data_IF_664615426271
#
_entry.id   IF_664615426271
#
_cell.length_a   1.000
_cell.length_b   1.000
_cell.length_c   1.000
_cell.angle_alpha   90.00
_cell.angle_beta   90.00
_cell.angle_gamma   90.00
#
_symmetry.space_group_name_H-M   'P 1'
#
loop_
_entity.id
_entity.type
_entity.pdbx_description
1 polymer ?
#
# COMPACT_ATOMS: atom_id res chain seq x y z
N UNK A 1 47.76 -53.15 -33.42
CA UNK A 1 46.53 -51.90 -34.24
C UNK A 1 45.92 -51.76 -33.78
N UNK A 2 45.07 -51.13 -32.54
CA UNK A 2 43.96 -50.54 -32.00
C UNK A 2 43.16 -49.51 -32.45
N UNK A 3 42.04 -49.31 -32.61
CA UNK A 3 41.18 -48.51 -33.12
C UNK A 3 40.57 -48.63 -32.11
N UNK A 4 41.12 -46.93 -31.45
CA UNK A 4 40.09 -46.42 -30.54
C UNK A 4 38.98 -45.61 -31.77
N UNK A 5 37.82 -45.98 -30.82
CA UNK A 5 36.77 -44.52 -31.64
C UNK A 5 35.08 -44.98 -30.74
N UNK A 6 35.02 -44.20 -29.90
CA UNK A 6 34.09 -43.29 -29.08
C UNK A 6 34.08 -41.84 -28.52
N UNK A 7 33.52 -40.86 -29.58
CA UNK A 7 33.35 -39.83 -29.67
C UNK A 7 32.63 -39.09 -28.56
N UNK A 8 32.50 -38.84 -27.20
CA UNK A 8 31.95 -37.67 -26.41
C UNK A 8 30.54 -37.68 -26.98
N UNK A 9 29.61 -38.36 -26.31
CA UNK A 9 28.21 -37.04 -25.79
C UNK A 9 28.23 -36.21 -24.94
N UNK A 10 28.31 -34.95 -25.78
CA UNK A 10 27.78 -33.53 -24.81
C UNK A 10 26.28 -33.05 -25.02
N UNK A 11 26.03 -33.54 -23.82
CA UNK A 11 24.75 -32.76 -23.79
C UNK A 11 25.30 -31.92 -22.71
N UNK A 12 25.31 -30.82 -23.52
CA UNK A 12 24.79 -29.57 -22.81
C UNK A 12 23.52 -29.40 -22.11
N UNK A 13 24.01 -29.57 -20.88
CA UNK A 13 22.58 -29.43 -20.06
C UNK A 13 22.76 -27.67 -19.39
N UNK A 14 22.11 -27.32 -20.35
CA UNK A 14 22.27 -25.54 -19.94
C UNK A 14 21.57 -25.75 -18.22
N UNK A 15 21.95 -25.06 -17.71
CA UNK A 15 21.32 -24.52 -16.21
C UNK A 15 19.96 -23.94 -16.23
N UNK A 16 19.44 -24.30 -15.77
CA UNK A 16 17.89 -23.91 -15.21
C UNK A 16 17.59 -22.87 -14.57
N UNK A 17 17.61 -21.56 -15.42
CA UNK A 17 17.52 -20.17 -14.28
C UNK A 17 17.29 -20.66 -13.15
N UNK A 18 18.02 -20.74 -11.86
CA UNK A 18 17.20 -20.30 -10.47
C UNK A 18 16.72 -18.76 -10.39
N UNK A 19 14.89 -19.34 -10.27
CA UNK A 19 14.34 -18.43 -10.10
C UNK A 19 14.58 -17.55 -8.80
N UNK A 20 15.19 -16.97 -8.93
CA UNK A 20 15.63 -15.84 -7.51
C UNK A 20 14.13 -16.21 -6.85
N UNK A 21 14.23 -16.01 -5.67
CA UNK A 21 12.80 -15.78 -4.48
C UNK A 21 12.61 -13.89 -4.98
N UNK A 22 11.56 -13.73 -5.64
CA UNK A 22 11.15 -12.77 -5.80
C UNK A 22 10.80 -11.87 -4.83
N UNK A 23 12.06 -11.20 -4.47
CA UNK A 23 11.88 -10.44 -2.96
C UNK A 23 10.45 -9.30 -3.45
N UNK A 24 9.64 -10.25 -2.28
CA UNK A 24 8.18 -9.80 -2.22
C UNK A 24 8.08 -7.83 -2.26
N UNK A 25 7.31 -7.29 -2.85
CA UNK A 25 7.44 -6.13 -2.91
C UNK A 25 7.08 -5.36 -1.85
N UNK A 26 7.86 -4.07 -1.07
CA UNK A 26 7.86 -3.39 0.03
C UNK A 26 6.32 -3.04 -0.20
N UNK A 27 5.55 -2.58 -1.28
CA UNK A 27 4.17 -2.47 -1.87
C UNK A 27 3.24 -3.52 -0.78
N UNK A 28 3.71 -4.65 -0.98
CA UNK A 28 2.79 -5.56 -1.03
C UNK A 28 2.88 -5.62 1.17
N UNK A 29 3.64 -5.65 1.42
CA UNK A 29 3.90 -5.65 2.75
C UNK A 29 3.16 -4.19 3.44
N UNK A 30 3.81 -3.06 3.14
CA UNK A 30 2.69 -1.76 3.42
C UNK A 30 1.22 -2.02 3.65
N UNK A 31 0.79 -2.67 2.16
CA UNK A 31 -0.67 -2.67 2.58
C UNK A 31 -1.26 -3.94 3.08
N UNK A 32 -0.24 -5.07 3.13
CA UNK A 32 -0.84 -6.06 3.97
C UNK A 32 -0.46 -5.62 5.98
N UNK A 33 0.16 -4.89 6.20
CA UNK A 33 0.30 -4.18 7.52
C UNK A 33 -1.03 -3.00 7.67
N UNK A 34 -1.00 -2.47 6.96
CA UNK A 34 -2.32 -1.35 6.46
C UNK A 34 -3.64 -2.80 7.60
N UNK A 35 -4.16 -3.61 6.38
CA UNK A 35 -5.25 -4.78 7.12
C UNK A 35 -5.10 -5.07 8.02
N UNK A 36 -3.96 -5.72 8.01
CA UNK A 36 -3.64 -5.95 9.98
C UNK A 36 -3.70 -5.15 11.40
N UNK A 37 -3.55 -3.94 10.87
CA UNK A 37 -3.44 -3.04 12.06
C UNK A 37 -5.23 -2.82 12.04
N UNK A 38 -5.92 -2.67 11.07
CA UNK A 38 -7.45 -2.16 10.99
C UNK A 38 -8.11 -3.24 11.05
N UNK A 39 -7.43 -4.64 10.99
CA UNK A 39 -7.85 -5.56 11.78
C UNK A 39 -7.70 -6.24 13.87
N UNK A 40 -6.65 -5.72 13.74
CA UNK A 40 -6.17 -5.44 14.84
C UNK A 40 -7.13 -4.23 16.09
N UNK A 41 -7.46 -3.17 15.27
CA UNK A 41 -8.26 -2.49 15.86
C UNK A 41 -10.24 -2.65 15.92
N UNK A 42 -10.43 -3.70 14.61
CA UNK A 42 -11.73 -4.40 14.59
C UNK A 42 -12.49 -3.37 14.15
N UNK A 43 -12.23 -2.42 13.21
CA UNK A 43 -12.82 -1.83 12.18
C UNK A 43 -13.20 -2.37 10.86
N UNK A 44 -12.83 -3.29 10.26
CA UNK A 44 -12.68 -4.43 9.60
C UNK A 44 -14.28 -4.15 9.33
N UNK A 45 -14.64 -4.68 8.07
CA UNK A 45 -16.29 -5.14 7.82
C UNK A 45 -16.16 -6.84 8.11
N UNK A 46 -16.67 -7.66 8.26
CA UNK A 46 -16.99 -9.03 8.60
C UNK A 46 -16.28 -9.59 7.39
N UNK A 47 -15.18 -11.05 7.70
CA UNK A 47 -14.34 -11.71 6.88
C UNK A 47 -15.34 -12.09 6.08
N UNK A 48 -14.93 -12.47 4.55
CA UNK A 48 -16.12 -13.22 3.51
C UNK A 48 -17.16 -12.29 3.18
N UNK A 49 -17.24 -11.36 3.36
CA UNK A 49 -18.35 -9.92 3.16
C UNK A 49 -17.95 -9.52 1.46
N UNK A 50 -18.51 -9.36 0.75
CA UNK A 50 -18.28 -8.41 -0.30
C UNK A 50 -17.34 -7.22 -0.09
N UNK A 51 -18.00 -6.97 1.30
CA UNK A 51 -17.24 -5.06 1.83
C UNK A 51 -15.60 -5.47 2.08
N UNK A 52 -15.81 -6.47 2.79
CA UNK A 52 -14.50 -7.24 3.15
C UNK A 52 -13.20 -6.99 1.65
N UNK A 53 -13.91 -7.69 0.66
CA UNK A 53 -13.21 -7.93 -0.44
C UNK A 53 -12.41 -6.22 -1.18
N UNK A 54 -13.68 -5.40 -0.98
CA UNK A 54 -13.70 -4.10 -1.62
C UNK A 54 -12.66 -3.16 -0.82
N UNK A 55 -12.81 -3.59 0.73
CA UNK A 55 -11.60 -3.04 1.27
C UNK A 55 -10.33 -3.33 0.87
N UNK A 56 -9.88 -4.52 1.04
CA UNK A 56 -8.33 -5.45 0.43
C UNK A 56 -8.12 -4.62 -0.42
N UNK A 57 -9.08 -4.87 -1.81
CA UNK A 57 -8.96 -3.98 -2.89
C UNK A 57 -8.54 -2.56 -3.06
N UNK A 58 -9.45 -1.92 -2.34
CA UNK A 58 -8.80 -0.70 -2.28
C UNK A 58 -7.50 -0.15 -1.85
N UNK A 59 -7.23 -0.43 -0.39
CA UNK A 59 -5.82 -0.80 0.41
C UNK A 59 -4.81 -0.68 -0.82
N UNK A 60 -4.67 -2.03 -1.57
CA UNK A 60 -3.87 -1.94 -2.72
C UNK A 60 -4.17 -0.90 -4.13
N UNK A 61 -4.92 -1.05 -4.26
CA UNK A 61 -5.36 0.10 -5.63
C UNK A 61 -5.10 1.50 -5.47
N UNK A 62 -5.63 2.17 -3.92
CA UNK A 62 -5.09 3.13 -3.37
C UNK A 62 -3.70 3.17 -3.38
N UNK A 63 -3.00 2.41 -3.07
CA UNK A 63 -1.22 2.81 -3.00
C UNK A 63 -0.71 2.56 -4.64
N UNK A 64 -1.90 1.89 -5.54
CA UNK A 64 -1.12 2.16 -6.79
C UNK A 64 -1.63 3.45 -7.70
N UNK A 65 -2.67 4.00 -7.12
CA UNK A 65 -3.25 5.14 -7.28
C UNK A 65 -2.67 6.44 -6.73
N UNK A 66 -2.06 6.28 -5.98
CA UNK A 66 -1.21 7.63 -5.05
C UNK A 66 0.29 7.30 -5.32
N UNK A 67 0.95 6.58 -5.58
CA UNK A 67 2.05 5.87 -6.18
C UNK A 67 2.30 6.48 -7.40
N UNK A 68 1.44 5.69 -8.67
CA UNK A 68 1.62 5.94 -10.11
C UNK A 68 0.43 6.53 -11.15
N UNK A 69 -0.22 7.19 -10.45
CA UNK A 69 -1.24 7.91 -11.28
C UNK A 69 -0.20 9.28 -11.75
N UNK A 70 -0.76 9.66 -12.92
CA UNK A 70 -0.44 10.90 -13.68
C UNK A 70 -1.63 11.82 -13.70
N UNK A 71 -2.85 11.68 -12.59
CA UNK A 71 -3.41 12.71 -12.66
C UNK A 71 -3.38 13.53 -11.92
N UNK A 72 -2.98 15.00 -12.31
CA UNK A 72 -2.99 16.13 -11.93
C UNK A 72 -3.71 16.20 -10.41
N UNK A 73 -4.64 16.13 -10.64
CA UNK A 73 -5.90 16.31 -8.97
C UNK A 73 -5.37 15.35 -8.02
N UNK A 74 -5.16 14.34 -8.16
CA UNK A 74 -4.73 13.35 -7.34
C UNK A 74 -3.15 13.42 -6.98
N UNK A 75 -2.59 13.78 -7.44
CA UNK A 75 -0.88 14.22 -7.15
C UNK A 75 -1.46 15.67 -6.36
N UNK A 76 -1.62 16.71 -6.45
CA UNK A 76 -2.57 17.56 -5.68
C UNK A 76 -2.70 17.39 -4.54
N UNK A 77 -3.59 16.64 -4.63
CA UNK A 77 -4.33 16.10 -3.31
C UNK A 77 -3.51 15.25 -2.01
N UNK A 78 -2.74 14.52 -2.50
CA UNK A 78 -1.63 13.67 -2.01
C UNK A 78 -0.78 14.68 -1.21
N UNK A 79 0.01 15.88 -2.05
CA UNK A 79 0.40 16.87 -1.76
C UNK A 79 0.08 18.03 -0.96
N UNK A 80 -0.97 18.11 -1.67
CA UNK A 80 -1.64 19.07 -0.10
C UNK A 80 -2.14 18.29 1.64
N UNK A 81 -2.60 17.38 1.16
CA UNK A 81 -3.13 16.80 2.57
C UNK A 81 -1.45 16.31 3.05
N UNK A 82 -0.83 16.20 2.59
CA UNK A 82 0.85 15.75 3.29
C UNK A 82 1.14 16.96 4.11
N UNK A 83 1.35 18.34 3.24
CA UNK A 83 2.34 19.40 3.04
C UNK A 83 1.34 20.32 4.44
N UNK A 84 -0.63 19.75 3.98
CA UNK A 84 -1.02 20.55 5.34
C UNK A 84 -0.70 20.01 6.33
N UNK A 85 -0.42 18.52 6.77
CA UNK A 85 -0.31 17.79 8.00
C UNK A 85 1.28 18.32 8.75
N UNK A 86 1.80 18.12 7.61
CA UNK A 86 3.64 18.12 7.66
C UNK A 86 4.62 18.83 8.13
N UNK A 87 4.00 19.96 7.15
CA UNK A 87 5.04 21.07 6.52
C UNK A 87 5.85 21.20 5.49
N UNK A 88 7.14 20.91 6.06
CA UNK A 88 8.29 21.08 5.80
C UNK A 88 8.63 19.53 5.47
N UNK A 89 8.32 18.65 5.87
CA UNK A 89 8.33 17.10 6.27
C UNK A 89 7.85 16.62 5.08
N UNK A 90 6.98 17.17 4.50
CA UNK A 90 6.12 16.61 3.60
C UNK A 90 6.55 16.18 2.27
N UNK A 91 7.47 16.44 1.50
CA UNK A 91 8.45 15.86 0.69
C UNK A 91 8.94 14.67 0.80
N UNK A 92 9.73 14.37 2.02
CA UNK A 92 10.66 13.25 2.50
C UNK A 92 9.25 11.78 2.68
N UNK A 93 8.36 12.53 3.47
CA UNK A 93 6.71 11.57 4.35
C UNK A 93 6.47 10.89 2.03
N UNK A 94 6.37 11.68 1.25
CA UNK A 94 5.90 11.51 -0.07
C UNK A 94 7.30 10.32 -0.75
N UNK A 95 8.32 10.51 -0.91
CA UNK A 95 9.30 9.63 -1.21
C UNK A 95 8.92 8.44 -0.62
N UNK A 96 9.07 8.49 0.90
CA UNK A 96 9.40 7.43 1.59
C UNK A 96 8.43 6.19 0.46
N UNK A 97 6.71 6.88 0.95
CA UNK A 97 5.44 6.47 0.72
C UNK A 97 5.63 5.65 -1.12
N UNK A 98 6.14 6.64 -2.07
CA UNK A 98 6.94 6.37 -3.60
C UNK A 98 7.76 5.03 -3.42
N UNK A 99 9.11 4.83 -2.24
CA UNK A 99 9.48 3.72 -2.20
C UNK A 99 8.95 2.14 -1.39
N UNK A 100 7.81 2.58 -0.77
CA UNK A 100 7.92 1.69 0.13
C UNK A 100 6.51 1.09 0.41
N UNK A 101 5.63 2.04 -0.29
CA UNK A 101 4.07 2.14 0.08
C UNK A 101 3.19 2.71 1.35
N UNK A 102 2.65 2.35 1.27
CA UNK A 102 1.64 2.90 2.92
C UNK A 102 2.57 3.27 4.16
N UNK A 103 2.56 4.62 4.50
CA UNK A 103 3.53 4.98 5.75
C UNK A 103 1.91 5.03 6.90
N UNK A 104 2.15 5.20 7.79
CA UNK A 104 1.16 6.08 9.15
C UNK A 104 1.12 7.50 8.27
N UNK A 105 1.99 8.42 8.05
CA UNK A 105 2.08 9.75 8.21
C UNK A 105 1.08 10.15 7.18
N UNK A 106 1.25 9.22 5.92
CA UNK A 106 0.62 9.29 4.50
C UNK A 106 -1.11 8.91 4.81
N UNK A 107 -1.47 8.18 5.85
CA UNK A 107 -2.66 7.12 5.73
C UNK A 107 -3.46 8.71 6.34
N UNK A 108 -2.64 8.80 8.11
CA UNK A 108 -3.41 9.93 8.61
C UNK A 108 -3.29 11.44 7.80
N UNK A 109 -2.36 11.71 6.74
CA UNK A 109 -2.72 13.05 6.04
C UNK A 109 -3.90 12.82 4.99
N UNK A 110 -4.04 11.77 4.93
CA UNK A 110 -5.13 11.36 3.80
C UNK A 110 -6.83 11.31 4.30
N UNK A 111 -6.94 10.80 5.61
CA UNK A 111 -7.68 10.89 6.37
C UNK A 111 -8.51 11.57 6.63
N UNK A 112 -7.03 12.60 7.71
CA UNK A 112 -7.88 14.08 7.75
C UNK A 112 -8.19 14.99 6.82
N UNK A 113 -7.52 15.07 5.63
CA UNK A 113 -7.62 15.70 4.36
C UNK A 113 -9.25 15.33 3.59
N UNK A 114 -9.66 14.28 3.78
CA UNK A 114 -10.87 13.65 2.97
C UNK A 114 -11.43 14.13 3.80
N UNK A 115 -11.69 14.41 5.19
CA UNK A 115 -12.62 15.25 6.22
C UNK A 115 -13.33 16.82 6.00
N UNK A 116 -11.33 17.36 5.62
CA UNK A 116 -11.77 18.90 5.98
C UNK A 116 -12.02 19.18 3.91
N UNK A 117 -11.81 18.55 3.08
CA UNK A 117 -11.45 18.81 2.09
C UNK A 117 -13.57 18.77 1.46
N UNK A 118 -14.26 19.69 0.86
CA UNK A 118 -15.21 19.59 0.47
C UNK A 118 -15.43 18.72 -0.96
N UNK A 119 -17.10 18.30 -0.89
CA UNK A 119 -17.52 16.99 -1.40
C UNK A 119 -17.49 17.54 -3.21
N UNK A 120 -17.10 18.39 -3.83
CA UNK A 120 -17.20 18.86 -5.21
C UNK A 120 -15.46 18.65 -5.60
N UNK A 121 -14.69 18.95 -4.29
CA UNK A 121 -13.60 18.69 -4.78
C UNK A 121 -13.32 17.70 -5.04
N UNK A 122 -13.32 16.75 -3.90
CA UNK A 122 -12.94 15.27 -3.62
C UNK A 122 -13.26 14.58 -4.83
N UNK A 123 -14.96 15.29 -5.57
CA UNK A 123 -15.78 14.61 -6.63
C UNK A 123 -14.59 14.56 -7.96
N UNK A 124 -13.70 16.04 -7.89
CA UNK A 124 -12.17 15.90 -9.23
C UNK A 124 -11.35 14.86 -8.96
N UNK A 125 -11.66 13.69 -8.04
CA UNK A 125 -10.42 12.68 -8.13
C UNK A 125 -10.83 11.39 -8.48
N UNK A 126 -12.37 11.56 -9.14
CA UNK A 126 -12.92 10.42 -9.88
C UNK A 126 -12.46 9.97 -11.30
N UNK A 127 -11.89 10.80 -11.84
CA UNK A 127 -10.86 10.39 -13.38
C UNK A 127 -9.86 9.77 -12.92
N UNK A 128 -8.93 10.32 -12.16
CA UNK A 128 -7.73 9.79 -11.40
C UNK A 128 -8.03 8.28 -10.78
N UNK A 129 -9.03 8.13 -9.73
CA UNK A 129 -9.50 7.26 -9.38
C UNK A 129 -9.92 5.85 -10.26
N UNK A 130 -10.63 6.24 -11.12
CA UNK A 130 -11.48 5.51 -12.25
C UNK A 130 -10.38 4.48 -12.82
N UNK A 131 -9.31 4.88 -13.19
CA UNK A 131 -8.17 4.56 -14.34
C UNK A 131 -7.38 3.01 -13.06
N UNK A 132 -7.30 3.03 -11.90
CA UNK A 132 -7.62 1.86 -11.13
C UNK A 132 -9.01 1.29 -11.11
N UNK A 133 -9.67 1.17 -11.81
CA UNK A 133 -11.76 0.72 -11.12
C UNK A 133 -11.67 0.95 -9.59
N UNK A 134 -11.71 2.68 -9.06
CA UNK A 134 -11.78 2.81 -7.77
C UNK A 134 -12.72 4.17 -8.20
N UNK A 135 -13.36 4.37 -6.99
CA UNK A 135 -14.52 5.33 -6.80
C UNK A 135 -14.48 6.23 -5.69
N UNK A 136 -14.85 7.52 -5.78
CA UNK A 136 -14.70 8.44 -4.50
C UNK A 136 -15.10 7.97 -3.11
N UNK A 137 -15.77 7.12 -3.42
CA UNK A 137 -16.91 6.81 -2.03
C UNK A 137 -15.78 5.24 -1.62
N UNK A 138 -15.15 4.15 -2.84
CA UNK A 138 -14.49 3.64 -1.73
C UNK A 138 -12.96 4.51 -1.16
N UNK A 139 -12.71 5.30 -1.87
CA UNK A 139 -11.73 6.48 -1.04
C UNK A 139 -12.27 6.93 0.61
N UNK A 140 -13.23 7.22 0.59
CA UNK A 140 -14.28 7.87 1.36
C UNK A 140 -13.91 6.65 2.22
N UNK A 141 -14.28 5.58 2.14
CA UNK A 141 -14.38 4.05 3.14
C UNK A 141 -13.32 4.06 4.04
N UNK A 142 -12.42 3.83 2.50
CA UNK A 142 -11.44 3.34 3.00
C UNK A 142 -10.67 4.64 4.64
N UNK A 143 -10.77 5.68 4.31
CA UNK A 143 -10.26 7.01 4.82
C UNK A 143 -11.19 7.00 6.40
N UNK A 144 -12.30 6.39 6.36
CA UNK A 144 -13.13 6.38 7.36
C UNK A 144 -13.00 5.41 8.12
N UNK A 145 -12.72 3.73 7.39
CA UNK A 145 -11.49 3.00 8.54
C UNK A 145 -10.35 3.26 8.96
N UNK A 146 -9.57 3.92 8.72
CA UNK A 146 -8.15 4.91 8.80
C UNK A 146 -8.58 5.67 10.21
N UNK A 147 -9.44 6.50 10.19
CA UNK A 147 -9.95 7.24 11.29
C UNK A 147 -10.74 6.69 12.51
N UNK A 148 -11.56 5.66 11.96
CA UNK A 148 -12.20 4.72 13.43
C UNK A 148 -10.99 3.35 13.58
N UNK A 149 -10.04 3.07 13.07
CA UNK A 149 -9.02 2.04 13.63
C UNK A 149 -7.96 3.18 14.21
N UNK A 150 -7.41 4.48 14.00
CA UNK A 150 -7.03 5.24 15.01
C UNK A 150 -7.63 5.53 16.65
N UNK A 151 -8.93 5.84 16.34
CA UNK A 151 -9.61 5.77 17.33
C UNK A 151 -10.02 4.88 18.18
N UNK A 152 -10.50 3.58 17.77
CA UNK A 152 -10.49 2.36 18.31
C UNK A 152 -9.26 1.99 18.94
N UNK A 153 -8.07 2.16 18.69
CA UNK A 153 -6.54 1.88 19.13
C UNK A 153 -6.65 3.14 20.57
N UNK A 154 -6.33 4.02 20.05
CA UNK A 154 -6.35 5.16 21.14
C UNK A 154 -7.23 5.04 22.48
N UNK A 155 -8.87 4.42 22.08
CA UNK A 155 -9.38 3.96 23.40
C UNK A 155 -9.02 2.74 24.20
N UNK A 156 -7.99 2.40 23.43
CA UNK A 156 -7.87 0.84 24.25
C UNK A 156 -6.04 1.49 25.00
N UNK A 157 -5.82 2.92 24.91
CA UNK A 157 -4.04 3.09 24.87
C UNK A 157 -3.47 2.57 23.87
N UNK A 158 -3.44 2.08 22.71
CA UNK A 158 -2.60 1.71 21.60
C UNK A 158 -2.66 2.82 20.60
N UNK A 159 -1.29 3.04 19.96
CA UNK A 159 -1.03 3.66 19.02
C UNK A 159 -1.08 3.29 17.69
N UNK A 160 -2.14 4.03 16.92
CA UNK A 160 -2.14 3.49 15.61
C UNK A 160 -0.27 3.22 14.46
N UNK A 161 0.44 4.25 14.51
CA UNK A 161 1.55 3.88 14.35
C UNK A 161 2.28 2.82 15.02
N UNK A 162 2.51 2.69 16.17
CA UNK A 162 3.10 1.50 16.93
C UNK A 162 2.09 0.06 16.74
N UNK A 163 0.79 0.34 16.19
CA UNK A 163 0.25 -1.24 15.62
C UNK A 163 0.79 -1.74 14.50
N UNK A 164 0.96 -0.53 13.66
CA UNK A 164 1.33 -0.64 11.94
C UNK A 164 2.80 -0.97 12.03
N UNK A 165 3.44 -0.06 12.72
CA UNK A 165 5.49 -0.72 12.86
C UNK A 165 5.18 -1.75 13.37
N UNK A 166 4.38 -2.49 14.26
CA UNK A 166 4.36 -4.28 14.80
C UNK A 166 4.34 -4.64 13.35
N UNK A 167 2.84 -4.93 13.14
CA UNK A 167 2.84 -5.69 11.47
C UNK A 167 3.65 -5.55 10.37
N UNK A 168 4.01 -4.55 10.39
CA UNK A 168 4.90 -4.21 9.21
C UNK A 168 6.19 -5.03 9.37
N UNK A 169 7.10 -4.87 10.43
CA UNK A 169 8.22 -6.30 10.78
C UNK A 169 7.94 -7.32 10.47
N UNK A 170 6.96 -8.54 10.47
CA UNK A 170 6.33 -9.07 10.10
C UNK A 170 5.71 -9.24 8.55
N UNK A 171 5.82 -8.71 7.89
CA UNK A 171 5.70 -8.53 6.04
C UNK A 171 6.72 -8.56 5.47
N UNK A 172 6.11 -9.02 4.43
CA UNK A 172 6.99 -8.75 3.11
C UNK A 172 7.68 -7.43 2.64
N UNK A 173 9.25 -7.64 2.55
CA UNK A 173 9.64 -6.23 2.16
C UNK A 173 9.75 -5.16 3.32
N UNK A 174 10.02 -5.81 4.58
CA UNK A 174 10.31 -5.07 5.61
C UNK A 174 11.23 -4.81 5.48
N UNK A 175 12.60 -5.79 5.37
CA UNK A 175 13.74 -5.73 5.37
C UNK A 175 14.45 -5.46 4.22
N UNK A 176 14.16 -4.03 3.32
CA UNK A 176 14.82 -3.63 2.75
C UNK A 176 16.07 -2.78 3.25
N UNK A 177 17.44 -3.51 3.69
CA UNK A 177 18.64 -2.56 4.36
C UNK A 177 19.56 -3.90 3.64
#
# INVERSE_FOLDING_TARGET
MGYGSSLLTSGQISPIPMQRPKSSSPHVGSAMAVLATLEQAQVLPPEGSREADRVIQSVIQFQSVFAKSMDHSVQDFARRAVAGKYGEEAAPILERFHASGWTTEILEALADADQDTPAEELTRLATGFGQFNLSVDDFKRFMQLVREGRSALAARGQNFEEAYAHHRKGMPGAAGR
#
